data_IF_472751554801
#
_entry.id   IF_472751554801
#
_cell.length_a   1.000
_cell.length_b   1.000
_cell.length_c   1.000
_cell.angle_alpha   90.00
_cell.angle_beta   90.00
_cell.angle_gamma   90.00
#
_symmetry.space_group_name_H-M   'P 1'
#
loop_
_entity.id
_entity.type
_entity.pdbx_description
1 polymer ?
#
# COMPACT_ATOMS: atom_id res chain seq x y z
N UNK A 1 -5.56 9.32 10.47
CA UNK A 1 -5.21 7.90 12.20
C UNK A 1 -5.39 6.86 11.20
N UNK A 2 -4.80 5.89 11.69
CA UNK A 2 -4.96 4.28 11.52
C UNK A 2 -4.93 3.47 12.91
N UNK A 3 -5.89 2.98 13.12
CA UNK A 3 -5.93 2.02 14.37
C UNK A 3 -6.08 0.47 13.79
N UNK A 4 -5.38 -0.23 14.35
CA UNK A 4 -5.99 -1.58 14.81
C UNK A 4 -6.23 -2.06 15.88
N UNK A 5 -7.55 -2.42 16.26
CA UNK A 5 -8.10 -3.24 17.34
C UNK A 5 -7.96 -4.56 17.34
N UNK A 6 -7.66 -5.09 17.89
CA UNK A 6 -7.50 -6.51 18.80
C UNK A 6 -6.79 -7.54 17.11
N UNK A 7 -6.27 -6.67 16.26
CA UNK A 7 -6.33 -7.86 14.80
C UNK A 7 -5.67 -8.56 15.31
N UNK A 8 -6.11 -10.20 14.66
CA UNK A 8 -5.07 -11.33 14.68
C UNK A 8 -5.57 -12.27 13.19
N UNK A 9 -3.92 -12.40 12.89
CA UNK A 9 -4.16 -13.34 11.45
C UNK A 9 -3.70 -14.99 11.45
N UNK A 10 -4.22 -15.61 11.51
CA UNK A 10 -3.57 -17.22 11.53
C UNK A 10 -3.73 -17.77 9.59
N UNK A 11 -2.60 -18.27 9.27
CA UNK A 11 -2.51 -18.73 8.34
C UNK A 11 -2.58 -20.70 8.53
N UNK A 12 -2.95 -21.37 8.05
CA UNK A 12 -3.57 -23.14 8.64
C UNK A 12 -3.32 -22.99 10.17
N UNK A 13 -2.02 -23.61 10.62
CA UNK A 13 -1.71 -23.33 12.14
C UNK A 13 -0.77 -22.17 12.78
N UNK A 14 -0.13 -21.54 11.72
CA UNK A 14 0.74 -20.01 12.02
C UNK A 14 -0.37 -19.30 12.21
N UNK A 15 0.05 -18.51 13.41
CA UNK A 15 -0.65 -17.59 14.03
C UNK A 15 0.93 -16.07 13.59
N UNK A 16 0.20 -14.84 12.31
CA UNK A 16 1.25 -14.37 12.09
C UNK A 16 0.62 -12.87 12.71
N UNK A 17 -0.40 -12.54 13.19
CA UNK A 17 -0.84 -11.39 13.78
C UNK A 17 -1.57 -12.30 15.06
N UNK A 18 -1.63 -11.86 16.46
CA UNK A 18 -2.46 -12.16 17.50
C UNK A 18 -2.77 -10.94 18.29
N UNK A 19 -3.37 -10.85 18.52
CA UNK A 19 -4.30 -9.55 18.95
C UNK A 19 -3.56 -8.33 18.96
N UNK A 20 -3.15 -7.50 18.01
CA UNK A 20 -2.28 -6.13 17.33
C UNK A 20 -3.05 -5.73 18.00
N UNK A 21 -2.92 -4.49 18.62
CA UNK A 21 -2.95 -3.02 18.94
C UNK A 21 -2.38 -2.08 18.66
N UNK A 22 -2.33 -1.07 17.96
CA UNK A 22 -1.26 -0.31 17.51
C UNK A 22 -2.07 1.20 17.07
N UNK A 23 -2.07 1.98 17.28
CA UNK A 23 -2.79 3.29 16.57
C UNK A 23 -1.36 3.56 15.96
N UNK A 24 -1.36 4.68 14.88
CA UNK A 24 -0.74 5.61 13.95
C UNK A 24 -1.37 6.63 13.67
N UNK A 25 -0.61 7.86 14.61
CA UNK A 25 -1.45 9.65 14.47
C UNK A 25 -1.15 9.55 13.36
N UNK A 26 -1.86 10.47 12.70
CA UNK A 26 -2.16 11.73 11.06
C UNK A 26 -0.48 12.40 11.16
N UNK A 27 0.12 12.63 10.15
CA UNK A 27 1.52 13.23 10.10
C UNK A 27 2.63 12.99 10.63
N UNK A 28 2.76 11.60 11.01
CA UNK A 28 3.89 10.87 11.11
C UNK A 28 4.75 10.15 10.69
N UNK A 29 5.58 9.50 10.87
CA UNK A 29 6.62 8.61 10.08
C UNK A 29 6.83 7.51 10.94
N UNK A 30 6.63 6.35 10.23
CA UNK A 30 6.63 4.86 11.64
C UNK A 30 6.95 4.27 11.00
N UNK A 31 8.27 3.88 11.71
CA UNK A 31 9.06 2.64 11.41
C UNK A 31 8.32 1.21 12.09
N UNK A 32 8.13 0.12 11.56
CA UNK A 32 8.02 -0.96 12.40
C UNK A 32 8.78 -1.83 12.40
N UNK A 33 9.64 -2.49 12.75
CA UNK A 33 10.95 -2.64 13.44
C UNK A 33 10.52 -3.88 13.88
N UNK A 34 10.77 -5.13 13.70
CA UNK A 34 11.13 -6.61 14.25
C UNK A 34 11.96 -7.54 13.79
N UNK A 35 11.98 -8.78 14.23
CA UNK A 35 12.53 -9.54 13.33
C UNK A 35 12.00 -10.04 12.26
N UNK A 36 12.34 -11.20 11.31
CA UNK A 36 11.83 -11.91 10.44
C UNK A 36 10.42 -12.80 10.99
N UNK A 37 9.41 -12.59 10.15
CA UNK A 37 8.38 -13.50 11.28
C UNK A 37 7.64 -12.64 11.96
N UNK A 38 8.15 -11.72 12.27
CA UNK A 38 7.49 -10.78 13.59
C UNK A 38 6.12 -10.01 13.17
N UNK A 39 5.47 -10.45 12.04
CA UNK A 39 4.30 -9.97 11.45
C UNK A 39 4.02 -8.35 10.77
N UNK A 40 5.18 -8.12 10.67
CA UNK A 40 5.41 -6.71 9.69
C UNK A 40 4.87 -6.43 8.34
N UNK A 41 4.74 -7.37 7.85
CA UNK A 41 4.56 -7.45 5.89
C UNK A 41 2.88 -7.78 5.92
N UNK A 42 2.59 -9.14 7.27
CA UNK A 42 1.43 -8.97 7.56
C UNK A 42 0.37 -8.08 8.04
N UNK A 43 0.90 -6.77 8.47
CA UNK A 43 0.67 -6.09 9.12
C UNK A 43 0.47 -5.13 8.25
N UNK A 44 1.17 -4.16 7.68
CA UNK A 44 0.88 -3.90 5.83
C UNK A 44 0.05 -4.15 5.17
N UNK A 45 0.06 -5.75 4.85
CA UNK A 45 -1.09 -6.26 3.60
C UNK A 45 -2.37 -6.41 4.20
N UNK A 46 -2.58 -6.69 5.04
CA UNK A 46 -3.42 -6.15 6.53
C UNK A 46 -4.20 -4.56 5.82
N UNK A 47 -3.54 -3.73 6.29
CA UNK A 47 -4.37 -2.26 6.15
C UNK A 47 -4.59 -1.81 4.68
N UNK A 48 -3.80 -2.27 3.76
CA UNK A 48 -3.97 -2.26 2.28
C UNK A 48 -4.84 -3.17 1.62
N UNK A 49 -5.62 -3.97 2.22
CA UNK A 49 -6.25 -4.88 1.80
C UNK A 49 -5.84 -5.90 1.18
N UNK A 50 -4.97 -6.27 0.73
CA UNK A 50 -4.25 -7.45 0.05
C UNK A 50 -4.10 -9.20 0.94
N UNK A 51 -4.36 -8.50 2.14
CA UNK A 51 -5.29 -9.89 2.55
C UNK A 51 -5.72 -9.51 3.97
N UNK A 52 -6.96 -9.96 4.56
CA UNK A 52 -7.96 -10.00 5.53
C UNK A 52 -7.75 -10.66 7.04
N UNK A 53 -8.01 -9.97 7.64
CA UNK A 53 -7.74 -10.03 9.23
C UNK A 53 -8.42 -11.86 9.24
N UNK A 54 -8.02 -12.29 10.55
CA UNK A 54 -8.86 -13.18 10.95
C UNK A 54 -10.16 -12.67 11.60
N UNK A 55 -9.32 -11.79 12.41
CA UNK A 55 -10.48 -11.41 13.61
C UNK A 55 -10.05 -9.71 14.04
N UNK A 56 -11.11 -9.14 14.74
CA UNK A 56 -10.41 -7.90 15.16
C UNK A 56 -10.80 -6.89 14.25
N UNK A 57 -10.52 -5.54 14.11
CA UNK A 57 -10.59 -4.51 12.76
C UNK A 57 -9.67 -3.29 12.54
N UNK A 58 -9.36 -3.13 11.63
CA UNK A 58 -8.69 -1.91 11.14
C UNK A 58 -9.14 -0.41 10.71
N UNK A 59 -9.09 0.47 11.26
CA UNK A 59 -9.90 1.74 11.50
C UNK A 59 -8.62 2.82 10.99
N UNK A 60 -9.33 3.54 9.59
CA UNK A 60 -8.88 4.31 8.64
C UNK A 60 -9.31 5.61 8.95
N UNK A 61 -9.45 6.89 9.63
CA UNK A 61 -9.94 8.03 9.55
C UNK A 61 -10.96 8.14 10.20
N UNK A 62 -11.52 7.10 10.93
CA UNK A 62 -12.85 6.78 11.60
C UNK A 62 -14.25 5.75 10.76
N UNK A 63 -13.05 5.23 9.47
CA UNK A 63 -13.92 4.17 8.80
C UNK A 63 -13.39 2.87 9.03
N UNK A 64 -14.38 1.78 9.11
CA UNK A 64 -14.05 0.59 9.30
C UNK A 64 -13.68 0.30 7.96
N UNK A 65 -12.38 -0.46 7.95
CA UNK A 65 -11.92 -1.16 6.47
C UNK A 65 -12.77 -2.23 5.50
N UNK A 66 -12.88 -3.39 6.40
CA UNK A 66 -13.76 -3.77 6.21
C UNK A 66 -14.73 -3.41 5.02
N UNK A 67 -15.64 -2.36 5.75
CA UNK A 67 -16.97 -2.12 5.28
C UNK A 67 -16.44 -0.56 4.33
N UNK A 68 -15.18 -0.28 3.57
CA UNK A 68 -15.20 1.16 3.78
C UNK A 68 -13.43 1.40 2.39
N UNK A 69 -13.86 -0.38 1.76
CA UNK A 69 -12.64 -0.74 1.16
C UNK A 69 -11.46 0.21 0.12
N UNK A 70 -13.06 0.49 -1.09
CA UNK A 70 -12.50 1.12 -2.19
C UNK A 70 -11.79 2.95 -1.67
N UNK A 71 -12.60 3.59 -0.82
CA UNK A 71 -12.85 4.69 -0.10
C UNK A 71 -11.82 4.88 0.36
N UNK A 72 -11.26 4.06 0.90
CA UNK A 72 -10.08 3.61 1.70
C UNK A 72 -8.96 3.55 1.28
N UNK A 73 -8.81 2.98 0.35
CA UNK A 73 -7.50 2.18 -0.10
C UNK A 73 -7.62 3.53 -1.68
N UNK A 74 -8.32 4.64 -2.04
CA UNK A 74 -8.24 5.84 -2.89
C UNK A 74 -7.23 6.50 -1.89
N UNK A 75 -6.79 6.36 -0.96
CA UNK A 75 -5.98 6.95 0.29
C UNK A 75 -4.64 6.66 0.16
N UNK A 76 -4.47 5.22 -0.05
CA UNK A 76 -3.62 4.80 0.35
C UNK A 76 -2.59 4.76 -0.76
N UNK A 77 -1.01 5.00 -0.93
CA UNK A 77 -0.06 4.41 -1.80
C UNK A 77 0.57 3.44 -1.18
N UNK A 78 0.89 2.17 -1.31
CA UNK A 78 1.56 1.34 -1.46
C UNK A 78 2.80 0.88 -2.17
N UNK A 79 3.62 0.52 -1.91
CA UNK A 79 4.47 0.17 -2.31
C UNK A 79 5.57 -1.35 -1.98
N UNK A 80 4.76 -2.61 -2.81
CA UNK A 80 5.02 -3.63 -2.21
C UNK A 80 6.52 -3.91 -2.17
N UNK A 81 7.32 -4.69 -1.23
CA UNK A 81 8.11 -5.42 -1.16
C UNK A 81 9.27 -6.21 -2.61
N UNK A 82 8.50 -6.72 -3.49
CA UNK A 82 8.27 -7.32 -4.80
C UNK A 82 7.74 -6.51 -5.66
N UNK A 83 8.00 -6.26 -7.14
CA UNK A 83 7.63 -5.24 -7.98
C UNK A 83 7.15 -6.30 -9.20
N UNK A 84 7.13 -7.71 -8.76
CA UNK A 84 7.73 -8.90 -9.76
C UNK A 84 6.03 -8.97 -10.49
N UNK A 85 5.09 -8.28 -10.37
CA UNK A 85 3.58 -8.43 -10.92
C UNK A 85 4.15 -7.41 -12.10
N UNK A 86 4.89 -6.74 -12.76
CA UNK A 86 4.59 -5.55 -13.83
C UNK A 86 5.88 -6.19 -14.75
N UNK A 87 6.71 -7.09 -14.78
CA UNK A 87 8.06 -7.20 -14.87
C UNK A 87 8.11 -7.15 -16.74
N UNK A 88 7.09 -7.24 -17.22
CA UNK A 88 6.89 -6.79 -18.73
C UNK A 88 6.22 -5.39 -19.30
N UNK A 89 5.81 -4.50 -18.54
CA UNK A 89 5.27 -3.40 -18.75
C UNK A 89 6.64 -2.41 -18.62
N UNK A 90 6.54 -1.14 -19.35
CA UNK A 90 7.37 -0.49 -19.28
C UNK A 90 7.03 0.61 -17.71
N UNK A 91 7.78 1.45 -17.91
CA UNK A 91 7.17 2.52 -16.67
C UNK A 91 6.15 3.68 -16.94
N UNK A 92 6.24 4.08 -18.05
CA UNK A 92 5.08 4.85 -18.74
C UNK A 92 4.08 3.83 -18.76
N UNK A 93 3.91 2.62 -19.43
CA UNK A 93 2.91 1.42 -18.83
C UNK A 93 2.23 1.60 -17.75
N UNK A 94 3.13 1.42 -16.91
CA UNK A 94 2.44 1.12 -15.38
C UNK A 94 2.00 2.59 -14.85
N UNK A 95 2.07 3.35 -14.94
CA UNK A 95 1.99 4.79 -14.78
C UNK A 95 0.64 4.74 -15.40
N UNK A 96 0.32 4.70 -16.42
CA UNK A 96 -0.87 4.95 -16.86
C UNK A 96 -2.06 3.93 -16.36
N UNK A 97 -1.52 2.79 -16.58
CA UNK A 97 -2.15 1.51 -15.43
C UNK A 97 -3.05 1.83 -13.96
N UNK A 98 -1.55 2.68 -13.49
CA UNK A 98 -2.31 3.43 -12.02
C UNK A 98 -3.18 4.42 -12.09
N UNK A 99 -2.46 5.22 -13.45
CA UNK A 99 -3.45 6.64 -13.32
C UNK A 99 -5.04 6.10 -13.93
N UNK A 100 -5.41 5.27 -14.46
CA UNK A 100 -5.95 4.90 -14.94
C UNK A 100 -7.32 4.70 -13.91
N UNK A 101 -6.39 3.67 -13.23
CA UNK A 101 -7.43 3.12 -11.78
C UNK A 101 -7.65 4.15 -10.98
N UNK A 102 -6.99 5.38 -10.70
CA UNK A 102 -7.80 6.63 -9.58
C UNK A 102 -8.22 7.48 -10.62
N UNK A 103 -8.83 7.54 -12.02
CA UNK A 103 -9.57 7.97 -12.51
C UNK A 103 -8.48 9.21 -13.12
N UNK A 104 -7.64 9.63 -13.31
CA UNK A 104 -6.58 10.85 -13.53
C UNK A 104 -6.38 10.80 -15.24
N UNK A 105 -6.54 12.04 -15.42
CA UNK A 105 -5.98 12.20 -16.74
C UNK A 105 -4.55 12.19 -17.33
N UNK A 106 -4.12 12.40 -18.63
CA UNK A 106 -2.79 11.99 -18.93
C UNK A 106 -2.28 12.74 -18.66
N UNK A 107 -3.09 14.66 -18.77
CA UNK A 107 -2.05 15.63 -18.30
C UNK A 107 -1.87 15.49 -16.76
N UNK A 108 -2.49 15.23 -15.71
CA UNK A 108 -2.39 15.08 -14.79
C UNK A 108 -1.47 14.59 -14.39
N UNK A 109 -1.31 13.06 -15.01
CA UNK A 109 0.14 12.22 -14.59
C UNK A 109 1.10 13.15 -15.16
N UNK A 110 1.65 13.91 -16.64
CA UNK A 110 2.29 13.88 -16.65
C UNK A 110 2.91 15.36 -15.35
N UNK A 111 1.62 15.57 -15.41
CA UNK A 111 2.35 17.10 -14.34
C UNK A 111 2.95 16.80 -13.35
N UNK A 112 2.28 15.59 -12.81
CA UNK A 112 3.28 14.97 -11.06
C UNK A 112 4.16 14.43 -11.78
N UNK A 113 4.09 13.82 -12.80
CA UNK A 113 5.46 13.00 -13.07
C UNK A 113 6.48 13.81 -13.18
N UNK A 114 6.47 15.14 -14.44
CA UNK A 114 7.70 15.87 -14.20
C UNK A 114 8.52 16.22 -13.54
N UNK A 115 7.91 16.61 -12.44
CA UNK A 115 9.51 16.99 -11.10
C UNK A 115 10.05 15.30 -10.61
N UNK A 116 9.31 14.44 -10.46
CA UNK A 116 9.69 12.80 -10.26
C UNK A 116 10.93 12.74 -11.42
N UNK A 117 10.47 12.72 -12.22
CA UNK A 117 11.33 12.43 -13.70
C UNK A 117 12.59 13.00 -13.65
N UNK A 118 12.72 14.57 -13.53
CA UNK A 118 14.01 15.56 -12.74
C UNK A 118 14.23 15.37 -12.06
N UNK A 119 13.92 14.74 -10.84
CA UNK A 119 14.71 14.57 -9.48
C UNK A 119 15.27 13.05 -9.48
N UNK A 120 15.06 12.01 -10.20
CA UNK A 120 15.51 10.49 -10.30
C UNK A 120 16.64 10.41 -11.56
N UNK A 121 16.44 11.90 -12.38
CA UNK A 121 17.15 11.52 -13.51
C UNK A 121 16.82 10.21 -14.43
N UNK A 122 14.95 10.36 -14.29
CA UNK A 122 14.17 8.63 -14.91
C UNK A 122 14.00 8.95 -16.14
N UNK A 123 13.43 10.17 -17.20
CA UNK A 123 13.31 10.68 -18.14
C UNK A 123 13.45 9.98 -19.00
N UNK A 124 14.23 9.45 -19.60
CA UNK A 124 15.50 8.28 -20.53
C UNK A 124 15.23 6.93 -20.31
N UNK A 125 14.62 6.92 -19.44
CA UNK A 125 14.17 5.06 -19.03
C UNK A 125 12.87 5.02 -18.54
N UNK A 126 11.44 5.81 -19.01
CA UNK A 126 10.27 5.44 -18.97
C UNK A 126 9.75 4.62 -19.79
N UNK A 127 10.50 4.63 -20.74
CA UNK A 127 10.23 3.42 -21.71
C UNK A 127 10.88 2.24 -21.95
N UNK A 128 11.31 2.19 -21.02
CA UNK A 128 12.17 0.89 -20.56
C UNK A 128 11.39 -0.20 -20.18
N UNK A 129 11.82 -1.29 -20.02
CA UNK A 129 10.70 -2.20 -19.61
C UNK A 129 11.18 -2.67 -17.89
N UNK A 130 10.35 -2.57 -17.16
CA UNK A 130 10.77 -2.94 -15.81
C UNK A 130 11.65 -3.89 -15.60
#
# INVERSE_FOLDING_TARGET
MIEFRNVSKVYDQTVALDGLNLTIESGKIIGLIGHNGAGKSTTIKSLVSVIHPTSGEIIVDGQELSSNRLAIKEKIGYVADSPDLFLRLTANEFWELVASSYGMTLDEVESRLAYLLELFDFEGHRYEVI
#
